data_IF_648645373358
#
_entry.id   IF_648645373358
#
_cell.length_a   1.000
_cell.length_b   1.000
_cell.length_c   1.000
_cell.angle_alpha   90.00
_cell.angle_beta   90.00
_cell.angle_gamma   90.00
#
_symmetry.space_group_name_H-M   'P 1'
#
loop_
_entity.id
_entity.type
_entity.pdbx_description
1 polymer ?
#
# COMPACT_ATOMS: atom_id res chain seq x y z
N UNK A 1 13.27 -0.96 26.63
CA UNK A 1 12.16 -1.00 25.03
C UNK A 1 12.91 -1.31 24.12
N UNK A 2 12.39 -2.37 23.10
CA UNK A 2 13.15 -2.21 22.14
C UNK A 2 12.06 -1.93 21.23
N UNK A 3 12.41 -0.85 20.40
CA UNK A 3 11.39 -0.32 19.14
C UNK A 3 11.13 -1.31 18.59
N UNK A 4 10.21 -1.11 17.67
CA UNK A 4 9.11 -1.62 16.82
C UNK A 4 8.28 -0.59 15.71
N UNK A 5 9.41 -0.20 15.01
CA UNK A 5 8.65 0.57 13.60
C UNK A 5 7.62 0.26 12.54
N UNK A 6 6.56 0.36 12.72
CA UNK A 6 5.33 0.39 11.50
C UNK A 6 5.34 1.37 11.02
N UNK A 7 5.90 0.80 9.58
CA UNK A 7 6.25 1.66 7.84
C UNK A 7 4.62 1.43 7.34
N UNK A 8 3.74 2.57 6.83
CA UNK A 8 2.26 2.92 6.58
C UNK A 8 2.57 3.05 4.67
N UNK A 9 2.46 1.89 4.13
CA UNK A 9 2.26 2.10 2.98
C UNK A 9 1.15 2.61 2.67
N UNK A 10 0.32 3.11 1.64
CA UNK A 10 -1.09 3.60 0.97
C UNK A 10 -1.58 2.45 0.91
N UNK A 11 -2.66 2.15 0.94
CA UNK A 11 -3.92 0.91 0.55
C UNK A 11 -3.15 -0.55 0.68
N UNK A 12 -2.33 -0.94 1.68
CA UNK A 12 -1.95 -2.44 1.98
C UNK A 12 -2.83 -2.92 3.40
N UNK A 13 -3.52 -1.99 3.99
CA UNK A 13 -4.24 -2.37 4.90
C UNK A 13 -3.61 -2.19 6.73
N UNK A 14 -2.81 -1.09 6.31
CA UNK A 14 -2.08 -0.31 7.44
C UNK A 14 -2.85 0.69 8.19
N UNK A 15 -3.92 1.25 7.54
CA UNK A 15 -5.06 1.80 8.69
C UNK A 15 -5.55 0.45 9.58
N UNK A 16 -5.82 -0.38 9.37
CA UNK A 16 -6.43 -1.57 10.40
C UNK A 16 -5.05 -2.02 11.32
N UNK A 17 -3.79 -2.52 10.28
CA UNK A 17 -2.54 -3.20 11.49
C UNK A 17 -2.14 -1.91 12.66
N UNK A 18 -2.67 -0.46 12.12
CA UNK A 18 -2.05 0.48 13.09
C UNK A 18 -3.10 0.50 14.24
N UNK A 19 -4.42 0.24 13.53
CA UNK A 19 -5.84 0.44 15.05
C UNK A 19 -5.45 -0.31 16.24
N UNK A 20 -5.12 -1.99 15.34
CA UNK A 20 -4.71 -2.90 16.41
C UNK A 20 -3.94 -2.79 16.88
N UNK A 21 -2.82 -2.38 16.51
CA UNK A 21 -1.35 -2.09 17.38
C UNK A 21 -1.08 -1.31 18.13
N UNK A 22 -2.02 0.17 18.01
CA UNK A 22 -1.73 0.94 19.11
C UNK A 22 -2.81 0.41 20.13
N UNK A 23 -3.47 -0.53 20.36
CA UNK A 23 -3.94 -1.09 21.57
C UNK A 23 -2.76 -2.07 22.74
N UNK A 24 -1.58 -2.33 21.66
CA UNK A 24 -0.42 -3.25 22.03
C UNK A 24 -0.12 -2.75 23.35
N UNK A 25 -0.15 -3.10 24.76
CA UNK A 25 0.26 -2.89 25.89
C UNK A 25 1.84 -4.43 26.17
N UNK A 26 3.08 -3.68 25.78
CA UNK A 26 3.74 -4.12 26.32
C UNK A 26 4.96 -3.11 26.94
N UNK A 27 5.51 -4.29 28.16
CA UNK A 27 6.50 -3.48 28.57
C UNK A 27 7.78 -3.62 28.09
N UNK A 28 7.99 -4.64 27.18
CA UNK A 28 9.58 -5.11 26.37
C UNK A 28 9.11 -4.54 24.64
N UNK A 29 8.35 -4.11 24.44
CA UNK A 29 8.52 -3.77 22.94
C UNK A 29 7.62 -1.80 22.94
N UNK A 30 8.45 -0.72 22.44
CA UNK A 30 7.30 0.11 21.74
C UNK A 30 7.16 0.49 20.67
N UNK A 31 6.21 0.34 20.35
CA UNK A 31 5.63 0.60 18.54
C UNK A 31 5.13 1.99 18.02
N UNK A 32 6.52 2.59 17.07
CA UNK A 32 6.36 3.55 16.46
C UNK A 32 5.20 3.72 14.95
N UNK A 33 4.12 4.02 15.45
CA UNK A 33 3.25 4.15 14.52
C UNK A 33 3.56 4.95 13.27
N UNK A 34 4.51 5.12 12.18
CA UNK A 34 4.53 6.27 10.96
C UNK A 34 3.63 6.39 10.07
N UNK A 35 3.59 7.72 9.66
CA UNK A 35 3.32 7.99 8.90
C UNK A 35 3.64 7.42 7.49
N UNK A 36 2.93 8.09 6.36
CA UNK A 36 3.21 7.85 4.63
C UNK A 36 4.50 8.16 4.47
N UNK A 37 5.17 9.28 4.95
CA UNK A 37 6.62 9.80 4.92
C UNK A 37 7.70 9.23 5.30
N UNK A 38 7.91 8.39 6.17
CA UNK A 38 9.07 7.42 6.97
C UNK A 38 9.10 6.37 6.08
N UNK A 39 10.21 6.20 5.28
CA UNK A 39 11.47 4.90 4.92
C UNK A 39 11.92 4.24 6.03
N UNK A 40 12.73 2.64 4.86
CA UNK A 40 13.71 2.11 5.99
C UNK A 40 15.20 2.87 6.21
N UNK A 41 15.47 4.07 5.67
CA UNK A 41 16.43 4.27 5.86
C UNK A 41 16.45 5.85 6.72
N UNK A 42 15.06 6.01 7.43
CA UNK A 42 14.54 7.09 8.83
C UNK A 42 14.73 6.42 9.67
N UNK A 43 14.72 4.73 10.02
CA UNK A 43 14.78 4.13 11.20
C UNK A 43 16.52 3.70 11.29
N UNK A 44 16.41 4.12 12.53
CA UNK A 44 17.82 4.06 13.11
C UNK A 44 18.34 1.97 12.56
N UNK A 45 19.76 2.28 12.08
CA UNK A 45 20.32 0.76 12.12
C UNK A 45 19.73 -0.07 13.54
N UNK A 46 19.46 -1.46 13.44
CA UNK A 46 19.56 -2.38 14.25
C UNK A 46 18.10 -1.93 15.06
N UNK A 47 17.24 -0.75 14.86
CA UNK A 47 15.90 -1.21 15.32
C UNK A 47 15.00 -1.69 14.39
N UNK A 48 13.94 -2.54 14.81
CA UNK A 48 13.18 -3.49 14.21
C UNK A 48 12.08 -2.59 13.42
N UNK A 49 11.45 -3.58 12.44
CA UNK A 49 10.56 -2.49 11.20
C UNK A 49 9.63 -3.48 10.95
N UNK A 50 8.62 -3.69 10.73
CA UNK A 50 6.95 -3.96 10.03
C UNK A 50 6.62 -3.29 9.23
N UNK A 51 6.51 -4.45 7.83
CA UNK A 51 6.22 -3.82 6.39
C UNK A 51 4.84 -4.52 6.17
N UNK A 52 3.86 -3.53 5.43
CA UNK A 52 2.56 -3.98 4.68
C UNK A 52 2.55 -3.53 3.57
N UNK A 53 3.01 -5.06 2.82
CA UNK A 53 2.71 -4.44 1.73
C UNK A 53 1.45 -4.90 1.03
N UNK A 54 1.35 -5.15 -0.34
CA UNK A 54 -0.31 -5.51 -1.37
C UNK A 54 0.89 -5.50 -2.41
N UNK A 55 -0.37 -6.52 -3.80
CA UNK A 55 0.06 -6.68 -5.13
C UNK A 55 -0.37 -5.57 -5.52
N UNK A 56 0.76 -4.36 -6.48
CA UNK A 56 1.30 -3.14 -7.03
C UNK A 56 -0.87 -2.51 -7.72
N UNK A 57 -0.68 -3.98 -8.39
CA UNK A 57 -2.30 -3.70 -9.87
C UNK A 57 -3.56 -3.54 -8.49
N UNK A 58 -3.31 -4.59 -7.53
CA UNK A 58 -4.40 -4.38 -6.76
C UNK A 58 -4.87 -3.54 -5.85
N UNK A 59 -3.28 -2.92 -5.38
CA UNK A 59 -2.93 -1.50 -4.59
C UNK A 59 -3.86 0.12 -5.66
N UNK A 60 -3.29 -0.07 -6.93
CA UNK A 60 -3.55 0.64 -7.70
C UNK A 60 -5.21 0.88 -7.77
N UNK A 61 -5.92 -0.62 -7.87
CA UNK A 61 -7.72 -0.13 -8.01
C UNK A 61 -7.74 0.29 -6.60
N UNK A 62 -7.25 -0.19 -5.30
CA UNK A 62 -7.44 0.10 -4.27
C UNK A 62 -7.85 1.80 -4.28
N UNK A 63 -6.45 1.68 -4.61
CA UNK A 63 -6.16 3.35 -4.39
C UNK A 63 -7.14 4.29 -5.32
N UNK A 64 -7.32 3.97 -6.63
CA UNK A 64 -8.12 4.65 -7.69
C UNK A 64 -9.65 4.93 -7.33
N UNK A 65 -10.39 3.81 -6.83
CA UNK A 65 -11.70 4.19 -6.16
C UNK A 65 -11.53 4.10 -4.73
N UNK A 66 -10.48 4.47 -3.85
CA UNK A 66 -10.30 5.11 -2.62
C UNK A 66 -10.38 6.38 -3.10
N UNK A 67 -9.55 6.67 -4.06
CA UNK A 67 -9.57 8.60 -4.22
C UNK A 67 -10.64 9.09 -4.97
N UNK A 68 -11.27 8.59 -6.02
CA UNK A 68 -12.52 9.13 -6.76
C UNK A 68 -13.65 8.99 -5.50
N UNK A 69 -13.91 8.60 -4.51
CA UNK A 69 -14.68 8.31 -3.44
C UNK A 69 -13.81 9.49 -2.33
N UNK A 70 -13.06 10.22 -2.79
CA UNK A 70 -12.64 11.59 -2.10
C UNK A 70 -12.01 10.63 -0.59
N UNK A 71 -11.64 9.48 -0.64
CA UNK A 71 -11.62 8.91 1.11
C UNK A 71 -12.57 8.55 1.94
N UNK A 72 -13.84 8.29 0.98
CA UNK A 72 -15.14 7.87 2.17
C UNK A 72 -15.36 6.74 2.43
N UNK A 73 -15.35 6.28 3.22
CA UNK A 73 -16.16 7.07 4.62
C UNK A 73 -15.76 7.80 5.84
N UNK A 74 -14.55 7.10 5.69
CA UNK A 74 -13.21 7.45 6.78
C UNK A 74 -12.80 9.15 6.59
N UNK A 75 -12.46 9.60 5.42
CA UNK A 75 -12.25 10.88 4.92
C UNK A 75 -13.12 11.62 3.70
N UNK A 76 -12.86 12.57 3.63
CA UNK A 76 -13.20 13.35 2.63
C UNK A 76 -12.96 14.52 2.40
N UNK A 77 -11.36 13.97 1.34
CA UNK A 77 -10.37 14.84 1.03
C UNK A 77 -10.48 15.06 -0.44
N UNK A 78 -11.09 16.38 -0.97
CA UNK A 78 -11.39 16.72 -2.31
C UNK A 78 -10.48 16.72 -2.99
N UNK A 79 -10.77 16.29 -4.15
CA UNK A 79 -9.46 16.20 -5.49
C UNK A 79 -8.56 17.59 -5.84
N UNK A 80 -7.53 17.17 -6.21
CA UNK A 80 -6.78 18.25 -6.05
C UNK A 80 -7.07 18.41 -7.94
N UNK A 81 -6.35 19.38 -9.04
CA UNK A 81 -6.66 19.68 -9.91
C UNK A 81 -6.18 18.54 -11.12
N UNK A 82 -5.57 17.85 -10.77
CA UNK A 82 -5.00 16.27 -11.34
C UNK A 82 -6.17 15.31 -11.23
N UNK A 83 -6.46 14.81 -9.95
CA UNK A 83 -7.50 14.04 -9.62
C UNK A 83 -8.96 14.66 -9.98
N UNK A 84 -9.55 15.83 -10.33
CA UNK A 84 -10.46 16.35 -10.90
C UNK A 84 -10.60 15.90 -12.51
N UNK A 85 -9.30 16.11 -13.30
CA UNK A 85 -9.08 15.86 -14.73
C UNK A 85 -8.98 14.33 -15.15
N UNK A 86 -8.28 13.64 -14.45
CA UNK A 86 -8.25 12.21 -13.76
C UNK A 86 -10.03 11.47 -13.86
N UNK A 87 -10.37 12.17 -12.53
CA UNK A 87 -11.79 11.15 -12.27
C UNK A 87 -13.04 11.60 -13.23
N UNK A 88 -13.00 12.72 -13.76
CA UNK A 88 -14.14 13.47 -15.04
C UNK A 88 -13.37 12.49 -16.25
N UNK A 89 -12.70 11.98 -16.44
CA UNK A 89 -11.50 11.22 -17.82
C UNK A 89 -12.52 9.61 -17.83
N UNK A 90 -11.54 9.24 -16.98
CA UNK A 90 -11.77 7.99 -16.41
C UNK A 90 -12.63 7.19 -15.70
N UNK A 91 -13.58 6.56 -16.05
CA UNK A 91 -14.60 5.94 -15.08
C UNK A 91 -14.10 4.84 -14.41
N UNK A 92 -13.35 4.01 -14.60
CA UNK A 92 -12.93 2.78 -14.15
C UNK A 92 -11.26 3.23 -13.95
N UNK A 93 -10.41 1.99 -13.31
CA UNK A 93 -9.47 1.57 -12.98
C UNK A 93 -8.67 1.25 -14.97
N UNK A 94 -9.70 0.77 -15.31
CA UNK A 94 -9.57 0.12 -16.38
C UNK A 94 -8.91 1.30 -17.24
N UNK A 95 -9.84 2.14 -17.32
CA UNK A 95 -9.87 3.27 -18.62
C UNK A 95 -8.32 3.53 -18.13
N UNK A 96 -7.92 4.13 -17.63
CA UNK A 96 -6.81 4.64 -17.07
C UNK A 96 -5.43 4.13 -17.59
N UNK A 97 -6.03 1.88 -17.09
CA UNK A 97 -4.88 1.38 -17.62
C UNK A 97 -4.60 0.92 -19.16
N UNK A 98 -5.62 1.54 -19.69
CA UNK A 98 -5.77 1.65 -21.07
C UNK A 98 -5.02 2.47 -22.16
N UNK A 99 -5.72 3.31 -21.69
CA UNK A 99 -4.91 4.75 -21.61
C UNK A 99 -3.52 4.70 -21.52
N UNK A 100 -2.75 4.53 -20.59
CA UNK A 100 -1.34 4.00 -20.22
C UNK A 100 -0.82 2.99 -21.31
N UNK A 101 -2.09 2.30 -21.67
CA UNK A 101 -1.36 1.20 -22.63
C UNK A 101 -1.19 1.55 -24.10
N UNK A 102 -1.54 2.59 -24.43
CA UNK A 102 -2.34 3.19 -25.67
C UNK A 102 -0.76 3.55 -26.43
N UNK A 103 -0.35 3.13 -27.88
CA UNK A 103 0.55 3.13 -29.08
C UNK A 103 0.81 4.60 -29.34
N UNK A 104 -0.27 5.41 -29.21
CA UNK A 104 -0.54 6.82 -29.57
C UNK A 104 -0.05 7.76 -28.53
N UNK A 105 0.51 9.12 -29.02
CA UNK A 105 1.14 10.19 -27.99
C UNK A 105 -0.83 10.64 -28.14
N UNK A 106 -1.72 10.36 -27.40
CA UNK A 106 -3.07 11.14 -26.72
C UNK A 106 -3.39 11.71 -26.12
N UNK A 107 -4.38 12.92 -25.69
CA UNK A 107 -4.49 13.39 -24.53
C UNK A 107 -4.76 12.89 -22.97
N UNK A 108 -5.41 11.80 -23.40
CA UNK A 108 -5.77 10.45 -22.30
C UNK A 108 -4.10 9.60 -21.71
N UNK A 109 -3.70 9.36 -22.81
CA UNK A 109 -2.39 9.13 -22.63
C UNK A 109 -1.67 9.33 -21.61
N UNK A 110 -1.34 10.89 -21.90
CA UNK A 110 -0.71 11.90 -21.04
C UNK A 110 -1.68 11.53 -19.96
N UNK A 111 -2.74 12.28 -19.59
CA UNK A 111 -3.68 12.11 -18.22
C UNK A 111 -2.91 10.90 -17.63
N UNK A 112 -3.03 9.94 -17.86
CA UNK A 112 -2.55 8.76 -17.63
C UNK A 112 -1.32 8.65 -16.83
N UNK A 113 -0.57 8.72 -17.41
CA UNK A 113 1.07 9.21 -17.31
C UNK A 113 1.00 9.99 -15.99
N UNK A 114 0.39 11.23 -16.39
CA UNK A 114 0.56 12.68 -15.10
C UNK A 114 -0.24 11.70 -13.46
N UNK A 115 -1.47 10.90 -14.22
CA UNK A 115 -1.94 10.53 -12.72
C UNK A 115 -1.55 9.82 -12.20
N UNK A 116 -0.26 8.55 -12.96
CA UNK A 116 0.53 7.71 -12.55
C UNK A 116 1.72 7.87 -11.73
N UNK A 117 2.39 9.49 -11.79
CA UNK A 117 3.01 10.62 -11.45
C UNK A 117 2.85 11.04 -10.13
N UNK A 118 1.72 11.56 -10.29
CA UNK A 118 1.06 12.61 -9.09
C UNK A 118 -0.24 12.10 -8.17
N UNK A 119 -0.52 11.48 -8.58
CA UNK A 119 -1.74 10.97 -7.54
C UNK A 119 -0.91 10.04 -6.30
N UNK A 120 -0.50 10.35 -5.47
CA UNK A 120 0.27 10.02 -4.14
C UNK A 120 0.41 8.26 -4.04
N UNK A 121 -0.92 7.91 -3.78
CA UNK A 121 -1.71 6.31 -3.89
C UNK A 121 -0.94 5.64 -5.43
N UNK A 122 -1.17 6.47 -5.96
CA UNK A 122 -0.59 5.95 -7.90
C UNK A 122 1.00 5.24 -7.59
N UNK A 123 1.74 6.35 -6.92
CA UNK A 123 3.27 6.02 -7.05
C UNK A 123 3.83 4.93 -6.57
N UNK A 124 4.79 4.42 -7.24
CA UNK A 124 5.73 2.98 -6.47
C UNK A 124 5.77 2.91 -4.90
N UNK A 125 5.75 1.84 -4.43
CA UNK A 125 6.41 1.29 -3.45
C UNK A 125 8.06 1.99 -2.47
N UNK A 126 8.25 2.05 -3.73
CA UNK A 126 10.33 2.64 -3.77
C UNK A 126 10.70 3.66 -2.41
N UNK A 127 9.44 4.66 -2.48
CA UNK A 127 9.14 5.36 -1.26
C UNK A 127 9.99 4.70 -0.03
N UNK A 128 8.98 3.84 0.38
CA UNK A 128 9.05 3.32 1.25
C UNK A 128 10.57 1.92 1.79
N UNK A 129 10.79 1.29 0.82
CA UNK A 129 12.07 0.55 0.91
C UNK A 129 13.04 0.57 -0.01
N UNK A 130 12.94 2.05 -0.63
CA UNK A 130 14.23 2.70 -0.94
C UNK A 130 14.59 2.18 -2.15
N UNK A 131 15.08 0.40 -2.47
CA UNK A 131 15.45 -0.28 -3.26
C UNK A 131 16.02 -1.44 -2.74
N UNK A 132 16.07 -2.54 -3.50
CA UNK A 132 16.27 -3.87 -3.03
C UNK A 132 17.65 -4.02 -2.32
N UNK A 133 18.93 -3.51 -2.42
CA UNK A 133 20.27 -3.17 -2.24
C UNK A 133 20.33 -2.67 -0.91
N UNK A 134 19.36 -1.88 -0.74
CA UNK A 134 19.10 -1.02 0.82
C UNK A 134 18.47 -1.95 1.78
N UNK A 135 17.38 -2.22 1.14
CA UNK A 135 16.46 -3.33 1.89
C UNK A 135 17.47 -4.82 2.28
N UNK A 136 18.20 -5.34 1.38
CA UNK A 136 18.92 -6.45 1.76
C UNK A 136 19.75 -6.02 2.87
N UNK A 137 20.48 -4.91 2.60
CA UNK A 137 21.06 -4.53 4.10
C UNK A 137 20.40 -4.56 5.27
N UNK A 138 19.54 -3.95 5.53
CA UNK A 138 18.50 -4.07 6.36
C UNK A 138 17.53 -5.29 6.50
N UNK A 139 17.54 -6.24 5.91
CA UNK A 139 16.49 -7.36 6.31
C UNK A 139 16.96 -8.00 7.23
N UNK A 140 18.15 -7.89 8.13
CA UNK A 140 17.71 -8.94 9.58
C UNK A 140 17.10 -7.67 10.63
N UNK A 141 16.88 -6.41 10.23
CA UNK A 141 15.92 -5.38 10.81
C UNK A 141 14.59 -5.67 11.16
N UNK A 142 14.06 -6.40 9.17
CA UNK A 142 12.59 -6.90 9.11
C UNK A 142 12.10 -7.90 10.23
N UNK A 143 10.97 -7.44 10.86
CA UNK A 143 10.41 -8.26 12.23
C UNK A 143 9.23 -8.76 11.82
N UNK A 144 8.92 -8.21 11.01
CA UNK A 144 7.39 -8.80 10.05
C UNK A 144 7.05 -8.73 8.81
N UNK A 145 5.93 -9.16 7.68
CA UNK A 145 5.71 -8.32 6.71
C UNK A 145 4.54 -8.96 6.63
N UNK A 146 3.54 -8.19 6.64
CA UNK A 146 1.84 -8.40 6.62
C UNK A 146 1.70 -8.28 4.91
N UNK A 147 1.28 -8.77 4.01
CA UNK A 147 0.50 -9.12 2.74
C UNK A 147 -0.83 -9.06 2.84
N UNK A 148 -1.44 -7.38 2.16
CA UNK A 148 -2.40 -7.34 2.29
C UNK A 148 -3.88 -8.38 1.79
N UNK A 149 -3.48 -9.37 0.84
CA UNK A 149 -4.09 -10.54 0.46
C UNK A 149 -4.25 -11.88 1.85
N UNK A 150 -3.49 -11.87 2.31
CA UNK A 150 -3.15 -12.48 3.74
C UNK A 150 -3.18 -11.98 4.98
N UNK A 151 -4.04 -10.84 5.12
CA UNK A 151 -3.45 -9.80 6.44
C UNK A 151 -3.88 -10.19 7.57
N UNK A 152 -5.33 -10.96 7.18
CA UNK A 152 -5.44 -11.62 8.72
C UNK A 152 -4.44 -12.80 9.56
N UNK A 153 -3.83 -13.68 8.42
CA UNK A 153 -3.30 -14.67 8.37
C UNK A 153 -2.11 -13.78 9.08
N UNK A 154 -0.84 -13.18 8.18
CA UNK A 154 -0.16 -12.49 9.04
C UNK A 154 -0.12 -12.01 9.98
N UNK A 155 -1.27 -11.22 10.48
CA UNK A 155 -1.28 -10.46 11.26
C UNK A 155 -1.92 -11.64 12.58
N UNK A 156 -1.97 -12.55 13.06
CA UNK A 156 -1.89 -13.66 13.71
C UNK A 156 -0.68 -14.04 13.70
N UNK A 157 -0.03 -14.29 12.50
CA UNK A 157 1.34 -14.25 13.07
C UNK A 157 2.41 -13.35 13.77
N UNK A 158 1.75 -12.20 13.26
CA UNK A 158 2.53 -11.10 14.31
C UNK A 158 2.40 -10.64 15.47
N UNK A 159 1.08 -11.33 16.12
CA UNK A 159 0.39 -11.07 17.60
C UNK A 159 1.46 -12.75 18.03
N UNK A 160 1.35 -13.44 17.61
CA UNK A 160 2.37 -14.62 18.61
C UNK A 160 3.56 -14.32 18.61
N UNK A 161 4.55 -13.88 17.14
CA UNK A 161 5.43 -12.94 17.92
C UNK A 161 5.66 -12.00 18.87
N UNK A 162 4.68 -11.31 18.76
CA UNK A 162 4.24 -9.81 20.28
C UNK A 162 4.00 -10.45 21.20
N UNK A 163 3.52 -11.65 21.05
CA UNK A 163 3.14 -12.26 22.31
C UNK A 163 1.61 -11.43 23.05
N UNK A 164 0.93 -11.07 22.36
CA UNK A 164 -0.06 -10.13 22.38
C UNK A 164 -1.29 -10.60 21.45
N UNK A 165 -2.03 -11.82 22.61
CA UNK A 165 -2.80 -12.30 21.79
C UNK A 165 -4.38 -11.50 21.83
N UNK A 166 -4.38 -10.29 22.37
CA UNK A 166 -5.43 -9.63 22.52
C UNK A 166 -5.80 -8.25 21.38
N UNK A 167 -4.67 -8.25 20.77
CA UNK A 167 -4.74 -7.44 19.98
C UNK A 167 -5.46 -7.87 18.51
N UNK A 168 -6.36 -7.04 17.81
CA UNK A 168 -7.05 -7.77 16.95
C UNK A 168 -7.48 -6.55 15.65
N UNK A 169 -7.48 -7.04 14.62
CA UNK A 169 -8.00 -6.52 13.45
C UNK A 169 -9.34 -6.00 13.19
N UNK A 170 -9.55 -4.77 13.00
CA UNK A 170 -11.02 -4.20 13.02
C UNK A 170 -11.96 -4.98 12.59
N UNK A 171 -13.38 -5.46 12.34
CA UNK A 171 -14.04 -6.20 11.58
C UNK A 171 -15.15 -5.40 10.85
N UNK A 172 -15.42 -4.34 11.56
CA UNK A 172 -16.10 -2.97 10.59
C UNK A 172 -15.25 -2.53 9.09
N UNK A 173 -15.74 -1.97 8.46
CA UNK A 173 -15.61 -1.73 7.38
C UNK A 173 -15.46 -0.46 6.98
N UNK A 174 -15.56 0.85 8.07
CA UNK A 174 -15.28 1.86 8.54
C UNK A 174 -13.49 2.05 8.71
N UNK A 175 -13.39 1.43 9.85
CA UNK A 175 -11.84 1.28 10.69
C UNK A 175 -11.39 0.32 9.71
N UNK A 176 -11.05 -0.67 8.73
CA UNK A 176 -10.53 -1.34 7.95
C UNK A 176 -10.58 -0.46 6.80
N UNK A 177 -11.56 0.51 6.74
CA UNK A 177 -11.22 1.66 5.22
C UNK A 177 -11.65 0.49 3.71
N UNK A 178 -12.27 -0.24 3.85
CA UNK A 178 -12.66 -1.01 2.71
C UNK A 178 -13.27 0.09 1.35
N UNK A 179 -12.99 -0.77 0.45
CA UNK A 179 -13.88 -0.25 -0.50
C UNK A 179 -15.41 -0.69 -0.54
N UNK A 180 -16.73 -0.32 -1.09
CA UNK A 180 -17.51 -1.48 -1.51
C UNK A 180 -17.05 -2.64 -2.32
N UNK A 181 -17.86 -3.85 -1.75
CA UNK A 181 -18.03 -5.21 -2.30
C UNK A 181 -18.53 -4.93 -4.01
N UNK A 182 -19.27 -4.04 -4.65
CA UNK A 182 -19.89 -4.57 -5.60
C UNK A 182 -18.47 -3.79 -7.06
N UNK A 183 -17.74 -3.11 -6.36
CA UNK A 183 -17.05 -2.18 -7.44
C UNK A 183 -16.15 -3.20 -8.43
N UNK A 184 -16.45 -2.47 -10.02
CA UNK A 184 -15.83 -3.08 -10.95
C UNK A 184 -13.72 -3.23 -11.19
N UNK A 185 -13.28 -4.11 -10.69
CA UNK A 185 -12.09 -4.56 -10.47
C UNK A 185 -10.93 -5.02 -11.29
N UNK A 186 -12.17 -4.98 -12.62
CA UNK A 186 -12.01 -5.62 -13.96
C UNK A 186 -10.56 -4.73 -14.37
N UNK A 187 -9.91 -5.30 -15.30
CA UNK A 187 -8.51 -4.49 -15.83
C UNK A 187 -8.17 -6.01 -16.68
N UNK A 188 -8.19 -5.16 -18.03
CA UNK A 188 -7.78 -5.94 -19.37
C UNK A 188 -6.55 -6.65 -19.91
N UNK A 189 -6.02 -7.61 -20.53
CA UNK A 189 -4.64 -8.38 -20.78
C UNK A 189 -3.91 -6.88 -21.28
N UNK A 190 -4.37 -5.74 -21.77
CA UNK A 190 -3.56 -4.64 -22.67
C UNK A 190 -3.03 -3.93 -21.04
N UNK A 191 -4.10 -3.57 -20.11
CA UNK A 191 -4.00 -2.51 -19.16
C UNK A 191 -3.25 -3.05 -18.04
N UNK A 192 -2.96 -4.72 -18.22
CA UNK A 192 -2.30 -5.49 -16.96
C UNK A 192 -1.02 -5.31 -17.27
N UNK A 193 -1.04 -5.59 -18.52
CA UNK A 193 0.65 -4.93 -18.66
C UNK A 193 1.13 -3.72 -19.42
N UNK A 194 0.06 -2.90 -19.18
CA UNK A 194 0.82 -1.76 -18.89
C UNK A 194 1.35 -1.47 -17.34
N UNK A 195 0.30 -1.83 -16.10
CA UNK A 195 0.67 -1.56 -15.41
C UNK A 195 1.61 -2.83 -14.30
N UNK A 196 1.60 -3.85 -15.09
CA UNK A 196 3.22 -4.21 -14.93
C UNK A 196 4.65 -4.26 -15.08
N UNK A 197 4.33 -3.20 -16.18
CA UNK A 197 5.79 -2.41 -16.58
C UNK A 197 6.05 -1.46 -15.80
N UNK A 198 5.05 -0.94 -15.18
CA UNK A 198 5.28 0.86 -14.74
C UNK A 198 5.30 0.38 -13.05
N UNK A 199 4.57 -0.99 -12.21
CA UNK A 199 5.05 -1.09 -11.15
C UNK A 199 6.39 -2.47 -11.10
N UNK A 200 7.01 -2.90 -12.26
CA UNK A 200 8.03 -3.81 -12.33
C UNK A 200 8.67 -3.83 -11.20
N UNK A 201 9.20 -2.83 -10.45
CA UNK A 201 9.69 -2.52 -9.27
C UNK A 201 9.42 -3.14 -8.02
N UNK A 202 7.91 -2.57 -7.69
CA UNK A 202 7.11 -3.03 -6.38
C UNK A 202 6.73 -5.01 -6.83
N UNK A 203 6.80 -5.60 -7.64
CA UNK A 203 6.59 -6.74 -7.98
C UNK A 203 7.75 -7.60 -7.89
N UNK A 204 8.55 -6.97 -8.67
CA UNK A 204 9.95 -7.85 -8.07
C UNK A 204 10.30 -7.72 -6.61
N UNK A 205 10.00 -6.40 -5.97
CA UNK A 205 10.01 -6.70 -4.55
C UNK A 205 9.35 -7.92 -3.76
N UNK A 206 8.07 -7.41 -4.14
CA UNK A 206 6.95 -8.54 -3.79
C UNK A 206 7.53 -10.11 -3.62
N UNK A 207 8.32 -10.55 -4.88
CA UNK A 207 8.05 -11.59 -5.28
C UNK A 207 9.54 -11.90 -4.46
N UNK A 208 10.33 -10.95 -4.33
CA UNK A 208 11.68 -11.03 -3.32
C UNK A 208 11.49 -11.52 -1.63
N UNK A 209 10.36 -10.83 -1.24
CA UNK A 209 9.68 -10.97 -0.33
C UNK A 209 9.08 -12.51 0.13
N UNK A 210 8.34 -12.67 -0.53
CA UNK A 210 7.50 -13.66 -1.05
C UNK A 210 8.57 -15.58 -0.75
N UNK A 211 9.42 -14.87 -1.61
CA UNK A 211 10.42 -16.02 -1.43
C UNK A 211 11.65 -16.33 -0.18
N UNK A 212 11.67 -14.95 0.57
CA UNK A 212 12.58 -15.16 1.59
C UNK A 212 11.97 -14.94 3.20
N UNK A 213 10.40 -14.68 3.17
CA UNK A 213 9.88 -14.31 4.20
C UNK A 213 8.41 -14.80 4.07
#
# INVERSE_FOLDING_TARGET
>A
MQKLHFLHIGKTGGTAIKHALSQLQSNTVEVILHSHQTSIKDIPEGENFILSVRNPIQRFISAFYSRKRKGRPKYNNEWNSVEVQVFTTFETPNDLAEALASINDTPEKKLAITAMQQIEHFKTMEKWYIDINLFEERKTDLYHVCHQENLFSDFEELKIKLKSPYIALPEDDINAHRNPKDINKYISCKGEKALKSWYKKDLDFISHLKKNF
#
